data_IF_420538700632
#
_entry.id   IF_420538700632
#
_cell.length_a   1.000
_cell.length_b   1.000
_cell.length_c   1.000
_cell.angle_alpha   90.00
_cell.angle_beta   90.00
_cell.angle_gamma   90.00
#
_symmetry.space_group_name_H-M   'P 1'
#
loop_
_entity.id
_entity.type
_entity.pdbx_description
1 polymer ?
#
# COMPACT_ATOMS: atom_id res chain seq x y z
N UNK A 1 -1.64 14.31 -2.40
CA UNK A 1 -2.78 14.03 -1.47
C UNK A 1 -3.81 12.68 -1.26
N UNK A 2 -4.64 12.58 -2.73
CA UNK A 2 -5.39 11.55 -1.93
C UNK A 2 -4.91 10.08 -2.49
N UNK A 3 -3.61 10.32 -3.28
CA UNK A 3 -3.04 8.75 -3.59
C UNK A 3 -2.54 7.62 -1.82
N UNK A 4 -2.74 8.51 -0.96
CA UNK A 4 -2.45 7.95 0.60
C UNK A 4 -3.90 7.56 0.70
N UNK A 5 -5.18 7.78 0.29
CA UNK A 5 -6.10 7.45 0.73
C UNK A 5 -6.67 6.16 0.33
N UNK A 6 -5.81 4.84 -0.48
CA UNK A 6 -5.45 3.52 -0.79
C UNK A 6 -5.85 2.96 0.06
N UNK A 7 -5.09 3.27 1.24
CA UNK A 7 -4.84 2.21 2.59
C UNK A 7 -6.40 2.12 3.40
N UNK A 8 -7.05 3.63 3.56
CA UNK A 8 -8.19 3.39 4.06
C UNK A 8 -9.23 2.65 2.92
N UNK A 9 -9.39 2.89 2.00
CA UNK A 9 -10.50 2.04 1.05
C UNK A 9 -10.27 0.62 1.02
N UNK A 10 -9.21 0.29 0.87
CA UNK A 10 -8.83 -1.21 1.13
C UNK A 10 -9.07 -1.54 2.20
N UNK A 11 -8.86 -0.93 4.05
CA UNK A 11 -9.16 -1.56 4.39
C UNK A 11 -11.19 -1.16 5.40
N UNK A 12 -11.50 -0.41 5.10
CA UNK A 12 -12.63 -0.82 4.88
C UNK A 12 -13.56 -1.41 4.64
N UNK A 13 -13.33 -2.15 2.96
CA UNK A 13 -13.98 -2.83 2.28
C UNK A 13 -13.24 -3.84 2.68
N UNK A 14 -11.97 -4.44 3.33
CA UNK A 14 -11.91 -5.99 3.24
C UNK A 14 -11.97 -6.27 4.69
N UNK A 15 -11.71 -5.20 5.93
CA UNK A 15 -11.60 -5.68 7.22
C UNK A 15 -12.71 -4.83 8.42
N UNK A 16 -13.85 -5.79 8.73
CA UNK A 16 -15.09 -5.29 9.70
C UNK A 16 -14.07 -5.00 11.16
N UNK A 17 -13.29 -5.42 11.23
CA UNK A 17 -12.90 -5.03 12.85
C UNK A 17 -12.57 -3.79 12.57
N UNK A 18 -13.40 -2.55 13.62
CA UNK A 18 -13.13 -1.38 14.13
C UNK A 18 -11.88 -0.92 14.43
N UNK A 19 -11.25 -1.38 14.99
CA UNK A 19 -9.68 -1.36 15.34
C UNK A 19 -9.05 -0.93 13.90
N UNK A 20 -8.92 -1.64 13.27
CA UNK A 20 -8.09 -2.31 11.80
C UNK A 20 -8.41 -0.83 11.16
N UNK A 21 -9.92 -0.09 11.05
CA UNK A 21 -10.60 0.60 10.33
C UNK A 21 -9.86 2.14 11.04
N UNK A 22 -9.83 2.41 12.24
CA UNK A 22 -9.50 3.36 13.02
C UNK A 22 -7.85 3.34 12.99
N UNK A 23 -7.13 2.64 13.04
CA UNK A 23 -5.59 2.27 12.50
C UNK A 23 -4.96 2.63 10.73
N UNK A 24 -5.88 2.66 10.07
CA UNK A 24 -6.25 3.18 8.74
C UNK A 24 -6.34 4.63 8.65
N UNK A 25 -7.59 5.22 9.18
CA UNK A 25 -7.40 5.94 9.63
C UNK A 25 -6.62 7.03 10.32
N UNK A 26 -5.82 6.21 11.62
CA UNK A 26 -4.81 7.30 11.91
C UNK A 26 -3.61 7.59 11.19
N UNK A 27 -3.62 6.32 10.95
CA UNK A 27 -2.16 6.32 9.64
C UNK A 27 -2.19 7.45 8.55
N UNK A 28 -3.51 7.50 8.20
CA UNK A 28 -3.79 8.35 6.81
C UNK A 28 -3.97 9.60 7.36
N UNK A 29 -4.37 10.33 8.74
CA UNK A 29 -4.16 11.34 9.09
C UNK A 29 -3.09 12.23 9.57
N UNK A 30 -2.02 11.07 9.54
CA UNK A 30 -1.03 11.17 9.90
C UNK A 30 0.26 11.41 8.57
N UNK A 31 -0.25 10.79 7.91
CA UNK A 31 0.49 11.12 6.07
C UNK A 31 -0.71 12.23 5.34
N UNK A 32 -2.02 13.11 5.91
CA UNK A 32 -1.95 14.05 5.15
C UNK A 32 -1.45 15.23 6.31
N UNK A 33 -1.34 14.98 7.42
CA UNK A 33 -0.87 16.23 8.09
C UNK A 33 1.05 16.31 7.54
N UNK A 34 1.64 15.34 7.19
CA UNK A 34 2.84 15.34 6.89
C UNK A 34 2.84 16.79 5.79
N UNK A 35 2.24 15.99 4.41
CA UNK A 35 1.91 16.54 2.94
C UNK A 35 1.34 17.87 3.41
N UNK A 36 0.31 18.43 4.03
CA UNK A 36 0.18 19.71 4.19
C UNK A 36 1.39 20.18 5.02
N UNK A 37 1.98 19.91 5.43
CA UNK A 37 2.80 20.71 6.42
C UNK A 37 4.10 21.60 5.17
N UNK A 38 3.97 20.29 4.42
CA UNK A 38 5.01 20.49 3.14
C UNK A 38 4.37 21.23 1.91
N UNK A 39 3.02 21.87 1.86
CA UNK A 39 2.63 22.33 0.65
C UNK A 39 1.52 23.35 0.83
N UNK A 40 1.78 24.40 0.74
CA UNK A 40 0.83 25.50 0.69
C UNK A 40 -0.23 25.61 -0.30
N UNK A 41 -1.58 25.11 -0.21
CA UNK A 41 -2.34 25.29 -1.31
C UNK A 41 -3.70 24.01 -1.46
N UNK A 42 -4.48 24.04 -1.38
CA UNK A 42 -5.48 22.55 -1.82
C UNK A 42 -5.95 23.26 -2.56
N UNK A 43 -5.61 23.52 -3.91
CA UNK A 43 -6.40 24.04 -5.15
C UNK A 43 -7.03 23.08 -5.91
N UNK A 44 -8.36 22.78 -5.24
CA UNK A 44 -9.59 21.50 -6.32
C UNK A 44 -9.81 21.56 -7.81
N UNK A 45 -8.68 20.43 -8.33
CA UNK A 45 -8.96 20.65 -10.07
C UNK A 45 -8.64 19.47 -10.42
N UNK A 46 -8.89 18.97 -11.77
CA UNK A 46 -9.08 17.54 -12.66
C UNK A 46 -7.35 16.96 -11.84
N UNK A 47 -6.67 17.15 -11.24
CA UNK A 47 -5.14 16.64 -10.54
C UNK A 47 -5.79 15.99 -9.29
N UNK A 48 -7.34 16.22 -8.71
CA UNK A 48 -7.73 15.56 -7.61
C UNK A 48 -8.66 14.36 -7.84
N UNK A 49 -9.00 14.43 -9.02
CA UNK A 49 -9.50 13.39 -9.66
C UNK A 49 -8.87 12.45 -9.88
N UNK A 50 -8.17 12.97 -10.97
CA UNK A 50 -7.27 11.68 -11.41
C UNK A 50 -6.31 11.27 -9.49
N UNK A 51 -5.87 11.76 -8.81
CA UNK A 51 -5.38 11.02 -7.42
C UNK A 51 -6.26 10.29 -6.63
N UNK A 52 -7.65 10.40 -6.63
CA UNK A 52 -8.53 9.92 -6.59
C UNK A 52 -9.14 9.01 -7.05
N UNK A 53 -9.20 8.78 -8.68
CA UNK A 53 -9.27 7.55 -9.31
C UNK A 53 -8.42 6.90 -9.33
N UNK A 54 -6.35 7.42 -8.91
CA UNK A 54 -5.54 6.26 -8.87
C UNK A 54 -5.43 5.75 -7.29
N UNK A 55 -6.00 6.38 -6.23
CA UNK A 55 -6.18 5.81 -5.09
C UNK A 55 -7.02 4.77 -4.73
N UNK A 56 -8.17 4.34 -5.82
CA UNK A 56 -8.91 3.97 -5.43
C UNK A 56 -8.31 2.85 -6.75
N UNK A 57 -7.96 2.93 -7.52
CA UNK A 57 -7.64 1.82 -8.44
C UNK A 57 -6.19 1.03 -7.46
N UNK A 58 -5.55 1.78 -7.07
CA UNK A 58 -4.41 1.47 -5.83
C UNK A 58 -4.69 0.11 -4.93
N UNK A 59 -5.97 0.48 -4.10
CA UNK A 59 -6.85 0.20 -2.92
C UNK A 59 -7.30 -1.41 -3.66
N UNK A 60 -7.81 -1.41 -5.11
CA UNK A 60 -8.54 -2.28 -5.96
C UNK A 60 -7.57 -3.15 -5.95
N UNK A 61 -6.37 -2.82 -6.76
CA UNK A 61 -5.38 -4.14 -6.64
C UNK A 61 -5.05 -4.75 -5.28
N UNK A 62 -4.72 -4.22 -4.17
CA UNK A 62 -4.85 -5.34 -3.02
C UNK A 62 -5.71 -5.67 -2.83
N UNK A 63 -7.00 -5.58 -2.90
CA UNK A 63 -7.83 -6.53 -2.82
C UNK A 63 -7.82 -7.63 -3.63
N UNK A 64 -7.56 -7.37 -5.05
CA UNK A 64 -7.95 -8.20 -5.96
C UNK A 64 -6.64 -9.10 -5.48
N UNK A 65 -5.18 -8.64 -5.38
CA UNK A 65 -4.27 -9.94 -5.23
C UNK A 65 -4.77 -10.73 -3.70
N UNK A 66 -5.39 -9.77 -2.90
CA UNK A 66 -6.05 -11.03 -1.68
C UNK A 66 -6.91 -12.02 -1.99
N UNK A 67 -7.81 -11.48 -2.88
CA UNK A 67 -9.17 -12.80 -3.54
C UNK A 67 -8.75 -13.56 -4.46
N UNK A 68 -7.47 -13.35 -5.35
CA UNK A 68 -7.22 -14.51 -6.35
C UNK A 68 -6.37 -15.31 -5.55
N UNK A 69 -5.62 -14.51 -4.36
CA UNK A 69 -4.24 -15.66 -3.32
C UNK A 69 -5.52 -16.59 -2.20
N UNK A 70 -6.90 -15.76 -1.96
CA UNK A 70 -7.82 -16.60 -1.32
C UNK A 70 -8.38 -17.89 -2.19
N UNK A 71 -8.32 -17.69 -3.55
CA UNK A 71 -9.10 -18.75 -4.21
C UNK A 71 -7.83 -19.37 -4.98
N UNK A 72 -6.97 -19.77 -4.21
CA UNK A 72 -5.81 -20.84 -4.33
C UNK A 72 -4.61 -20.09 -5.84
N UNK A 73 -4.81 -19.18 -6.46
CA UNK A 73 -3.84 -18.54 -7.33
C UNK A 73 -2.43 -18.70 -6.85
N UNK A 74 -1.47 -18.83 -7.43
CA UNK A 74 0.05 -18.63 -7.22
C UNK A 74 0.51 -17.46 -6.76
N UNK A 75 1.33 -16.94 -5.51
CA UNK A 75 2.00 -15.51 -5.76
C UNK A 75 2.85 -15.42 -7.39
N UNK A 76 3.28 -16.44 -7.63
CA UNK A 76 4.18 -15.89 -9.18
C UNK A 76 3.68 -15.92 -10.33
N UNK A 77 2.21 -16.06 -10.45
CA UNK A 77 1.11 -16.27 -11.44
C UNK A 77 0.66 -14.48 -11.35
N UNK A 78 0.03 -14.73 -10.17
CA UNK A 78 -0.77 -13.01 -9.68
C UNK A 78 0.82 -11.48 -10.50
N UNK A 79 1.58 -12.08 -9.50
CA UNK A 79 2.75 -11.06 -9.72
C UNK A 79 3.41 -10.98 -11.12
N UNK A 80 3.38 -12.19 -12.13
CA UNK A 80 3.55 -11.85 -13.29
C UNK A 80 2.21 -11.50 -14.20
N UNK A 81 0.99 -11.34 -13.66
CA UNK A 81 0.03 -10.96 -14.41
C UNK A 81 0.02 -9.24 -14.49
N UNK A 82 -0.05 -9.18 -13.12
CA UNK A 82 0.14 -7.80 -12.47
C UNK A 82 1.82 -7.10 -13.39
N UNK A 83 2.48 -7.47 -13.40
CA UNK A 83 3.76 -6.72 -13.84
C UNK A 83 3.30 -6.82 -15.06
N UNK A 84 3.24 -7.42 -16.24
CA UNK A 84 3.04 -7.40 -17.36
C UNK A 84 1.82 -6.82 -17.73
N UNK A 85 0.70 -6.71 -17.35
CA UNK A 85 -0.20 -5.42 -17.40
C UNK A 85 0.25 -4.44 -17.62
N UNK A 86 0.77 -4.32 -16.13
CA UNK A 86 1.04 -2.94 -15.98
C UNK A 86 2.14 -2.22 -17.10
N UNK A 87 2.93 -3.54 -17.67
CA UNK A 87 3.84 -2.86 -18.95
C UNK A 87 3.11 -2.74 -20.23
N UNK A 88 1.93 -3.14 -20.40
CA UNK A 88 1.19 -3.08 -21.28
C UNK A 88 0.70 -2.06 -21.07
N UNK A 89 -0.36 -1.49 -19.87
CA UNK A 89 -0.59 0.06 -20.03
C UNK A 89 0.31 0.75 -19.61
N UNK A 90 1.65 0.89 -19.80
CA UNK A 90 2.15 1.72 -20.12
C UNK A 90 3.04 1.89 -21.25
N UNK A 91 2.94 0.95 -21.76
CA UNK A 91 3.03 1.18 -23.73
C UNK A 91 2.26 1.61 -24.23
N UNK A 92 1.01 1.45 -24.21
CA UNK A 92 -0.59 2.12 -24.66
C UNK A 92 -0.02 3.50 -23.96
N UNK A 93 0.49 3.99 -22.86
CA UNK A 93 0.29 5.58 -22.35
C UNK A 93 1.43 6.01 -23.58
N UNK A 94 2.85 5.32 -23.30
CA UNK A 94 3.75 6.06 -23.80
C UNK A 94 3.44 6.49 -25.17
N UNK A 95 3.10 4.99 -26.29
CA UNK A 95 2.31 5.36 -27.64
C UNK A 95 1.42 6.79 -28.09
N UNK A 96 -0.14 6.53 -26.87
CA UNK A 96 -0.59 7.87 -27.47
C UNK A 96 -0.51 8.69 -27.03
N UNK A 97 0.52 8.76 -25.66
CA UNK A 97 0.87 10.52 -25.32
C UNK A 97 2.21 10.84 -25.56
N UNK A 98 2.79 10.26 -26.08
CA UNK A 98 4.44 10.57 -26.69
C UNK A 98 5.35 11.53 -26.06
N UNK A 99 5.34 10.98 -24.01
CA UNK A 99 5.72 12.26 -23.49
C UNK A 99 7.67 12.23 -23.85
N UNK A 100 8.41 13.74 -23.56
CA UNK A 100 9.49 13.10 -23.89
C UNK A 100 9.93 12.57 -22.86
N UNK A 101 10.99 12.06 -23.40
CA UNK A 101 11.76 10.77 -23.50
C UNK A 101 13.19 10.86 -22.34
N UNK A 102 13.29 10.58 -20.96
CA UNK A 102 14.18 11.22 -20.25
C UNK A 102 15.78 10.74 -21.08
N UNK A 103 16.42 11.24 -20.76
CA UNK A 103 17.92 11.47 -21.27
C UNK A 103 18.08 10.40 -20.16
N UNK A 104 18.46 9.94 -19.32
CA UNK A 104 19.34 8.92 -18.70
C UNK A 104 17.71 8.43 -18.01
N UNK A 105 18.09 6.87 -18.58
CA UNK A 105 17.34 5.70 -18.40
C UNK A 105 17.24 4.47 -16.52
N UNK A 106 18.43 5.29 -16.26
CA UNK A 106 18.53 4.31 -15.40
C UNK A 106 17.48 4.66 -13.86
N UNK A 107 17.56 5.72 -13.88
CA UNK A 107 16.42 6.25 -12.86
C UNK A 107 15.10 5.71 -12.53
N UNK A 108 14.81 5.23 -13.98
CA UNK A 108 13.29 4.83 -14.44
C UNK A 108 13.34 3.81 -13.87
N UNK A 109 14.66 2.48 -14.64
CA UNK A 109 14.67 1.49 -13.95
C UNK A 109 14.71 1.27 -12.88
N UNK A 110 15.44 2.00 -12.31
CA UNK A 110 15.34 1.68 -10.97
C UNK A 110 13.93 1.69 -9.58
N UNK A 111 13.64 2.75 -9.99
CA UNK A 111 11.93 3.01 -9.68
C UNK A 111 10.82 2.20 -9.98
N UNK A 112 10.86 1.53 -11.48
CA UNK A 112 10.48 0.66 -11.91
C UNK A 112 10.88 -0.70 -11.00
N UNK A 113 12.18 -1.36 -11.05
CA UNK A 113 12.40 -2.39 -10.29
C UNK A 113 11.74 -2.08 -8.69
N UNK A 114 11.63 -0.98 -8.01
CA UNK A 114 11.86 -1.54 -6.94
C UNK A 114 9.82 -1.51 -6.81
N UNK A 115 9.37 -0.89 -7.87
CA UNK A 115 7.50 -0.77 -7.74
C UNK A 115 7.57 -2.38 -7.88
N UNK A 116 8.00 -3.18 -8.99
CA UNK A 116 7.96 -4.77 -9.31
C UNK A 116 8.01 -5.45 -8.26
N UNK A 117 9.36 -4.80 -7.45
CA UNK A 117 9.66 -5.80 -6.36
C UNK A 117 9.03 -5.56 -5.12
N UNK A 118 8.21 -4.79 -5.03
CA UNK A 118 7.14 -4.82 -4.50
C UNK A 118 6.22 -4.97 -4.32
N UNK A 119 5.32 -4.99 -5.45
CA UNK A 119 4.63 -6.04 -5.78
C UNK A 119 4.62 -7.67 -5.52
N UNK A 120 5.81 -7.98 -6.05
CA UNK A 120 5.91 -9.26 -5.46
C UNK A 120 5.83 -9.10 -4.01
N UNK A 121 6.76 -8.64 -2.86
CA UNK A 121 6.73 -8.93 -1.47
C UNK A 121 4.98 -9.12 -1.37
N UNK A 122 4.16 -7.92 -1.58
CA UNK A 122 3.36 -7.74 -1.54
C UNK A 122 1.99 -8.98 -2.06
N UNK A 123 2.39 -9.67 -3.22
CA UNK A 123 1.70 -11.21 -3.17
C UNK A 123 2.36 -12.02 -2.53
N UNK A 124 3.30 -12.30 -2.04
CA UNK A 124 3.73 -13.39 -1.44
C UNK A 124 3.05 -12.74 -0.02
N UNK A 125 3.45 -11.88 0.66
CA UNK A 125 2.72 -11.34 1.72
C UNK A 125 1.27 -11.54 2.66
N UNK A 126 0.59 -10.94 1.36
CA UNK A 126 -1.25 -11.32 1.25
C UNK A 126 -2.19 -12.15 0.89
N UNK A 127 -1.94 -13.17 1.81
CA UNK A 127 -3.09 -14.65 1.31
C UNK A 127 -4.28 -14.26 1.55
N UNK A 128 -4.93 -13.41 2.00
CA UNK A 128 -6.39 -13.21 2.43
C UNK A 128 -6.73 -11.69 1.81
N UNK A 129 -7.97 -10.92 1.35
CA UNK A 129 -8.15 -9.77 1.47
C UNK A 129 -7.91 -8.95 2.86
N UNK A 130 -8.11 -9.63 3.91
CA UNK A 130 -7.64 -8.34 5.08
C UNK A 130 -6.27 -8.43 5.17
N UNK A 131 -5.33 -9.25 5.22
CA UNK A 131 -3.70 -9.45 5.43
C UNK A 131 -3.55 -8.12 4.06
N UNK A 132 -3.69 -8.19 2.79
CA UNK A 132 -3.51 -6.82 2.19
C UNK A 132 -4.28 -6.05 1.95
N UNK A 133 -5.05 -5.77 2.86
CA UNK A 133 -5.46 -4.35 3.41
C UNK A 133 -4.37 -4.05 4.53
N UNK A 134 -4.07 -5.44 5.35
CA UNK A 134 -3.08 -4.77 6.35
C UNK A 134 -1.17 -4.24 6.06
N UNK A 135 -1.41 -4.99 4.42
CA UNK A 135 -0.14 -4.64 4.05
C UNK A 135 -0.35 -3.59 3.44
N UNK A 136 -1.58 -2.97 3.05
CA UNK A 136 -1.34 -1.72 2.33
C UNK A 136 -1.33 -0.62 3.65
N UNK A 137 -1.97 -1.04 4.70
CA UNK A 137 -1.75 0.14 5.82
C UNK A 137 -0.14 0.38 6.03
N UNK A 138 0.52 -0.82 6.20
CA UNK A 138 1.94 -0.74 6.11
C UNK A 138 2.59 -0.13 5.41
N UNK A 139 2.46 -0.27 4.05
CA UNK A 139 2.47 0.74 3.29
C UNK A 139 3.19 2.52 3.59
N UNK A 140 2.07 3.06 4.77
CA UNK A 140 2.27 4.24 4.90
C UNK A 140 3.93 4.41 5.96
N UNK A 141 3.92 3.20 6.28
CA UNK A 141 5.71 3.57 6.83
C UNK A 141 6.64 4.05 5.57
N UNK A 142 6.46 4.23 4.48
CA UNK A 142 7.29 4.64 3.46
C UNK A 142 7.77 6.19 4.06
N UNK A 143 6.25 7.03 4.59
CA UNK A 143 6.98 8.53 4.60
C UNK A 143 7.73 8.21 5.38
N UNK A 144 7.83 7.20 6.75
CA UNK A 144 8.72 7.43 7.55
C UNK A 144 10.12 7.04 7.43
N UNK A 145 10.14 6.11 6.46
CA UNK A 145 11.73 5.93 5.99
C UNK A 145 12.23 6.76 5.28
N UNK A 146 11.13 7.75 3.98
CA UNK A 146 11.59 8.83 3.36
C UNK A 146 11.91 10.18 4.01
N UNK A 147 11.42 10.32 5.74
CA UNK A 147 11.56 10.79 6.68
C UNK A 147 12.85 10.95 7.26
N UNK A 148 13.37 9.36 7.61
CA UNK A 148 14.87 9.12 7.78
C UNK A 148 15.78 9.45 7.03
N UNK A 149 15.83 9.25 5.54
CA UNK A 149 16.67 9.68 4.37
C UNK A 149 16.31 11.32 4.51
N UNK A 150 15.88 11.70 4.28
CA UNK A 150 15.87 13.49 4.81
C UNK A 150 16.62 13.98 5.61
N UNK A 151 16.45 13.22 7.06
CA UNK A 151 16.97 13.48 8.16
C UNK A 151 18.84 13.72 7.42
N UNK A 152 19.21 12.34 7.45
CA UNK A 152 20.33 12.02 6.93
C UNK A 152 20.98 12.62 6.13
N UNK A 153 20.25 13.25 5.29
CA UNK A 153 20.84 14.55 4.46
C UNK A 153 20.93 15.87 4.70
N UNK A 154 20.35 16.32 6.14
CA UNK A 154 20.34 17.13 6.77
C UNK A 154 19.09 18.18 7.22
N UNK A 155 18.00 17.79 6.51
CA UNK A 155 16.77 18.43 6.73
C UNK A 155 15.86 18.08 8.06
N UNK A 156 15.65 19.80 8.52
CA UNK A 156 15.40 19.82 9.84
C UNK A 156 13.77 19.73 10.13
N UNK A 157 12.89 19.22 10.71
CA UNK A 157 11.53 18.74 10.80
C UNK A 157 10.82 19.62 11.73
N UNK A 158 9.37 20.08 11.53
CA UNK A 158 8.82 20.69 12.16
C UNK A 158 8.18 19.95 12.67
N UNK A 159 7.37 20.60 14.08
CA UNK A 159 6.54 20.43 15.57
C UNK A 159 5.44 19.08 14.63
N UNK A 160 4.72 20.16 13.78
CA UNK A 160 3.65 19.32 12.50
C UNK A 160 3.73 17.99 12.60
N UNK A 161 5.35 18.13 11.69
CA UNK A 161 5.64 16.92 10.90
C UNK A 161 6.25 16.01 11.96
N UNK A 162 6.95 16.20 13.27
CA UNK A 162 6.72 14.95 13.70
C UNK A 162 5.09 14.26 14.73
N UNK A 163 4.65 15.40 14.79
CA UNK A 163 3.10 14.63 15.25
C UNK A 163 2.88 14.13 13.87
N UNK A 164 2.86 14.15 12.59
CA UNK A 164 1.90 13.37 11.58
C UNK A 164 3.10 12.22 11.50
N UNK A 165 4.15 12.16 11.92
CA UNK A 165 5.00 10.78 11.65
C UNK A 165 4.66 9.42 12.89
N UNK A 166 4.50 10.64 14.27
CA UNK A 166 3.74 9.90 15.30
C UNK A 166 2.40 9.17 15.16
N UNK A 167 1.30 9.76 14.20
CA UNK A 167 0.48 9.31 13.89
C UNK A 167 0.51 7.96 12.87
N UNK A 168 1.02 8.12 11.87
CA UNK A 168 1.61 7.25 11.21
C UNK A 168 2.19 5.90 11.78
N UNK A 169 3.09 6.17 12.80
CA UNK A 169 3.84 4.57 13.81
C UNK A 169 2.33 4.21 14.65
N UNK A 170 1.46 4.83 15.20
CA UNK A 170 0.55 4.50 16.27
C UNK A 170 -0.56 4.08 15.17
N UNK A 171 -0.62 4.46 13.91
CA UNK A 171 -2.03 4.01 13.27
C UNK A 171 -1.64 2.53 12.51
N UNK A 172 -0.16 2.04 12.25
CA UNK A 172 0.69 1.17 11.86
C UNK A 172 0.24 -0.09 13.39
N UNK A 173 0.98 0.53 14.44
CA UNK A 173 1.35 -0.31 15.68
C UNK A 173 0.03 -0.59 16.36
N UNK A 174 -1.15 0.09 15.89
CA UNK A 174 -1.88 -0.31 16.52
C UNK A 174 -3.16 -1.55 15.35
N UNK A 175 -2.79 -1.70 14.46
CA UNK A 175 -2.91 -2.55 13.13
C UNK A 175 -2.67 -4.14 13.79
N UNK A 176 -4.14 -4.68 13.80
CA UNK A 176 -4.32 -6.02 14.46
C UNK A 176 -3.54 -7.26 14.05
N UNK A 177 -2.68 -7.77 14.58
CA UNK A 177 -2.01 -8.55 14.31
C UNK A 177 -2.97 -9.79 13.41
N UNK A 178 -2.27 -10.90 12.03
CA UNK A 178 -2.90 -11.78 11.93
C UNK A 178 -3.43 -12.67 12.97
N UNK A 179 -4.98 -12.50 12.97
CA UNK A 179 -5.15 -14.15 13.67
C UNK A 179 -5.05 -15.28 12.97
N UNK A 180 -3.56 -16.12 13.04
CA UNK A 180 -3.31 -17.20 12.86
C UNK A 180 -4.45 -18.67 13.32
N UNK A 181 -5.14 -18.36 11.94
CA UNK A 181 -5.54 -19.99 12.55
C UNK A 181 -5.45 -21.16 11.84
N UNK A 182 -4.49 -21.23 12.89
CA UNK A 182 -3.60 -22.42 13.37
C UNK A 182 -4.45 -23.38 13.09
N UNK A 183 -4.84 -24.38 12.59
CA UNK A 183 -5.57 -25.70 12.27
C UNK A 183 -5.65 -26.26 13.76
N UNK A 184 -6.37 -26.46 14.21
CA UNK A 184 -7.21 -27.11 15.36
C UNK A 184 -8.05 -28.34 15.17
N UNK A 185 -8.06 -28.66 14.05
CA UNK A 185 -9.06 -29.60 13.08
C UNK A 185 -8.54 -31.19 13.02
N UNK A 186 -7.41 -31.06 13.28
CA UNK A 186 -6.27 -32.35 12.50
C UNK A 186 -6.24 -33.64 14.14
N UNK A 187 -6.33 -32.56 15.40
CA UNK A 187 -5.67 -33.28 16.32
C UNK A 187 -7.24 -33.73 17.12
N UNK A 188 -7.60 -33.58 16.92
CA UNK A 188 -9.47 -34.53 17.21
C UNK A 188 -9.83 -35.78 16.91
N UNK A 189 -8.96 -36.48 15.92
CA UNK A 189 -9.32 -37.33 15.05
C UNK A 189 -8.73 -38.78 15.61
N UNK A 190 -7.16 -38.87 16.04
CA UNK A 190 -6.39 -39.37 16.30
C UNK A 190 -6.51 -39.65 18.24
N UNK A 191 -7.47 -39.24 18.64
CA UNK A 191 -7.70 -39.29 19.90
C UNK A 191 -8.77 -40.37 20.28
N UNK A 192 -9.60 -41.08 19.19
CA UNK A 192 -10.52 -42.09 19.34
C UNK A 192 -10.78 -43.40 19.18
N UNK A 193 -9.29 -43.61 18.74
CA UNK A 193 -8.42 -44.69 18.46
C UNK A 193 -7.22 -45.03 19.30
N UNK A 194 -7.37 -45.08 20.19
CA UNK A 194 -6.84 -46.01 21.28
C UNK A 194 -7.43 -46.40 22.03
#
# INVERSE_FOLDING_TARGET
>A
MILNTAPIFATFYAVTQIRARFSALLAFAGVALFLLANNGGVDFSLWQLLALSAAVAYASSFILVGVLSSKGESPGTINSIYNFGAAVVTAIILIVYQPPLPLHWWPVFAIGAIAALRIQVITIAATTPEESARVSVLTNLAFLWLAIVEIVQGRSYSVVEWVALGLVILGVGLSPKATTKTSEATTKTSRIVR
#
